data_IF_179788807064
#
_entry.id   IF_179788807064
#
_cell.length_a   1.000
_cell.length_b   1.000
_cell.length_c   1.000
_cell.angle_alpha   90.00
_cell.angle_beta   90.00
_cell.angle_gamma   90.00
#
_symmetry.space_group_name_H-M   'P 1'
#
loop_
_entity.id
_entity.type
_entity.pdbx_description
1 polymer ?
#
# COMPACT_ATOMS: atom_id res chain seq x y z
N UNK A 1 2.50 2.34 17.38
CA UNK A 1 1.71 2.38 18.02
C UNK A 1 0.61 3.17 18.77
N UNK A 2 -0.36 3.59 19.04
CA UNK A 2 -0.85 4.76 20.06
C UNK A 2 -0.78 3.82 21.32
N UNK A 3 -0.67 4.28 22.24
CA UNK A 3 -0.33 3.74 23.52
C UNK A 3 -2.37 2.86 24.00
N UNK A 4 -1.93 1.86 24.77
CA UNK A 4 -3.35 1.45 24.90
C UNK A 4 -3.91 0.78 24.31
N UNK A 5 -3.78 0.59 22.89
CA UNK A 5 -4.63 -0.13 21.64
C UNK A 5 -4.41 -1.44 22.15
N UNK A 6 -5.61 -2.33 21.67
CA UNK A 6 -5.78 -3.67 22.24
C UNK A 6 -5.79 -4.15 20.39
N UNK A 7 -4.95 -5.37 20.20
CA UNK A 7 -4.77 -6.00 18.77
C UNK A 7 -6.52 -6.51 18.89
N UNK A 8 -6.86 -6.49 17.45
CA UNK A 8 -8.47 -6.62 16.92
C UNK A 8 -8.25 -7.51 15.85
N UNK A 9 -9.12 -8.58 15.92
CA UNK A 9 -9.09 -9.72 14.86
C UNK A 9 -10.52 -9.62 14.29
N UNK A 10 -10.28 -9.32 12.86
CA UNK A 10 -12.28 -8.93 12.84
C UNK A 10 -12.74 -10.32 12.41
N UNK A 11 -13.62 -10.40 12.77
CA UNK A 11 -15.08 -11.49 12.05
C UNK A 11 -14.96 -11.77 10.73
N UNK A 12 -14.67 -13.20 10.15
CA UNK A 12 -14.21 -13.51 9.14
C UNK A 12 -15.75 -13.28 7.93
N UNK A 13 -15.18 -12.57 6.93
CA UNK A 13 -16.19 -11.93 6.06
C UNK A 13 -16.74 -13.29 4.74
N UNK A 14 -17.78 -13.56 4.63
CA UNK A 14 -18.27 -14.14 3.63
C UNK A 14 -17.87 -13.50 2.49
N UNK A 15 -17.44 -14.63 1.60
CA UNK A 15 -16.87 -14.18 0.28
C UNK A 15 -17.40 -14.91 -0.92
N UNK A 16 -18.09 -13.94 -1.43
CA UNK A 16 -18.89 -14.78 -2.96
C UNK A 16 -18.09 -16.01 -3.72
N UNK A 17 -18.45 -17.14 -3.55
CA UNK A 17 -17.74 -18.05 -4.16
C UNK A 17 -17.51 -17.95 -5.86
N UNK A 18 -18.06 -17.29 -6.28
CA UNK A 18 -17.67 -16.85 -8.01
C UNK A 18 -16.32 -15.93 -7.88
N UNK A 19 -16.26 -15.75 -7.18
CA UNK A 19 -15.02 -14.94 -7.12
C UNK A 19 -13.81 -15.54 -6.24
N UNK A 20 -13.69 -16.59 -5.70
CA UNK A 20 -12.64 -17.61 -4.87
C UNK A 20 -11.40 -18.28 -5.94
N UNK A 21 -11.90 -18.63 -7.55
CA UNK A 21 -11.09 -18.65 -8.51
C UNK A 21 -9.92 -17.26 -8.38
N UNK A 22 -10.40 -16.00 -8.83
CA UNK A 22 -10.01 -15.12 -9.23
C UNK A 22 -8.80 -14.43 -7.99
N UNK A 23 -9.76 -14.78 -6.73
CA UNK A 23 -9.20 -14.21 -5.29
C UNK A 23 -7.74 -15.48 -5.09
N UNK A 24 -8.06 -16.56 -5.44
CA UNK A 24 -7.06 -17.57 -5.66
C UNK A 24 -5.83 -17.11 -6.31
N UNK A 25 -5.96 -17.11 -7.33
CA UNK A 25 -5.00 -16.37 -8.55
C UNK A 25 -4.37 -15.25 -7.94
N UNK A 26 -4.56 -14.21 -7.30
CA UNK A 26 -4.35 -13.10 -7.24
C UNK A 26 -3.45 -13.17 -5.97
N UNK A 27 -4.13 -14.08 -4.68
CA UNK A 27 -3.26 -14.35 -3.91
C UNK A 27 -1.89 -15.28 -3.88
N UNK A 28 -1.83 -15.92 -5.07
CA UNK A 28 -0.63 -17.19 -5.44
C UNK A 28 0.23 -16.01 -6.37
N UNK A 29 -0.13 -15.10 -7.18
CA UNK A 29 0.52 -13.89 -7.78
C UNK A 29 1.30 -13.15 -6.82
N UNK A 30 0.46 -12.46 -6.05
CA UNK A 30 1.09 -11.77 -4.57
C UNK A 30 1.99 -12.58 -3.78
N UNK A 31 1.79 -14.03 -3.97
CA UNK A 31 3.02 -14.95 -3.06
C UNK A 31 4.04 -15.33 -4.15
N UNK A 32 3.79 -15.30 -5.12
CA UNK A 32 4.67 -15.08 -5.76
C UNK A 32 6.07 -14.12 -6.07
N UNK A 33 5.51 -13.53 -6.15
CA UNK A 33 6.20 -12.06 -5.92
C UNK A 33 6.72 -11.37 -4.76
N UNK A 34 6.51 -11.95 -4.02
CA UNK A 34 6.89 -12.07 -2.34
C UNK A 34 6.53 -10.78 -1.35
N UNK A 35 4.94 -10.50 -2.21
CA UNK A 35 4.65 -9.02 -1.35
C UNK A 35 3.94 -9.81 -0.07
N UNK A 36 3.19 -10.98 -0.03
CA UNK A 36 2.61 -11.82 1.02
C UNK A 36 3.85 -12.33 1.63
N UNK A 37 3.89 -13.26 2.82
CA UNK A 37 4.09 -13.88 3.14
C UNK A 37 2.84 -15.07 3.89
N UNK A 38 2.95 -16.32 4.18
CA UNK A 38 2.31 -16.94 5.60
C UNK A 38 2.44 -17.16 6.48
N UNK A 39 1.43 -16.69 7.67
CA UNK A 39 1.74 -16.34 8.96
C UNK A 39 1.00 -17.10 9.65
N UNK A 40 1.26 -17.52 10.91
CA UNK A 40 0.75 -18.88 11.38
C UNK A 40 -0.38 -18.31 12.67
N UNK A 41 0.15 -17.13 13.45
CA UNK A 41 -0.07 -16.46 14.29
C UNK A 41 0.30 -15.16 14.14
N UNK A 42 -0.63 -14.18 14.47
CA UNK A 42 -1.23 -12.88 14.91
C UNK A 42 -2.29 -12.25 15.50
N UNK A 43 -1.89 -11.14 16.49
CA UNK A 43 -2.86 -10.65 17.12
C UNK A 43 -3.88 -9.63 16.37
N UNK A 44 -2.87 -9.43 15.20
CA UNK A 44 -3.98 -8.37 14.49
C UNK A 44 -4.64 -8.82 13.07
N UNK A 45 -5.80 -9.14 12.86
CA UNK A 45 -6.18 -10.19 11.75
C UNK A 45 -7.04 -8.95 10.69
N UNK A 46 -7.35 -8.54 9.57
CA UNK A 46 -7.81 -7.61 8.61
C UNK A 46 -9.08 -8.99 8.09
N UNK A 47 -10.10 -8.82 7.07
CA UNK A 47 -10.72 -9.17 6.12
C UNK A 47 -9.95 -8.29 4.92
N UNK A 48 -10.17 -9.72 3.93
CA UNK A 48 -10.18 -9.46 2.67
C UNK A 48 -10.82 -8.88 1.74
N UNK A 49 -10.96 -7.87 1.14
CA UNK A 49 -12.34 -7.09 0.49
C UNK A 49 -11.67 -7.33 -0.90
N UNK A 50 -11.78 -8.49 -1.61
CA UNK A 50 -11.85 -8.30 -3.18
C UNK A 50 -12.96 -7.10 -4.21
N UNK A 51 -12.05 -6.38 -5.16
CA UNK A 51 -12.76 -5.45 -6.03
C UNK A 51 -12.43 -5.26 -6.95
N UNK A 52 -13.76 -5.50 -8.01
CA UNK A 52 -13.97 -5.81 -9.18
C UNK A 52 -13.16 -4.63 -9.82
N UNK A 53 -12.38 -4.87 -10.82
CA UNK A 53 -11.35 -3.54 -11.83
C UNK A 53 -12.65 -3.28 -12.99
N UNK A 54 -12.72 -2.49 -13.44
CA UNK A 54 -13.43 -2.26 -15.13
C UNK A 54 -12.85 -3.04 -15.65
N UNK A 55 -11.80 -4.01 -16.32
CA UNK A 55 -11.56 -4.77 -16.82
C UNK A 55 -11.59 -6.51 -16.23
N UNK A 56 -12.72 -6.36 -15.41
CA UNK A 56 -12.80 -7.50 -14.89
C UNK A 56 -12.27 -8.12 -14.09
N UNK A 57 -10.61 -7.72 -13.86
CA UNK A 57 -9.56 -8.44 -12.96
C UNK A 57 -9.51 -8.28 -11.30
N UNK A 58 -9.49 -8.56 -10.65
CA UNK A 58 -9.49 -8.47 -9.18
C UNK A 58 -8.71 -7.87 -8.40
N UNK A 59 -8.89 -6.92 -7.78
CA UNK A 59 -8.11 -6.40 -6.67
C UNK A 59 -8.17 -6.77 -5.67
N UNK A 60 -7.09 -6.98 -4.50
CA UNK A 60 -7.61 -7.57 -3.49
C UNK A 60 -6.99 -6.50 -2.38
N UNK A 61 -8.11 -5.69 -1.72
CA UNK A 61 -7.78 -4.62 -0.66
C UNK A 61 -7.68 -5.51 0.50
N UNK A 62 -7.09 -4.71 1.84
CA UNK A 62 -7.24 -5.27 3.10
C UNK A 62 -7.99 -4.58 3.67
N UNK A 63 -8.87 -4.83 4.91
CA UNK A 63 -9.15 -3.69 5.35
C UNK A 63 -8.74 -2.99 6.53
N UNK A 64 -7.87 -2.17 6.60
CA UNK A 64 -6.62 -1.93 7.45
C UNK A 64 -7.49 -1.00 8.50
N UNK A 65 -8.90 -0.61 8.67
CA UNK A 65 -9.42 0.46 9.42
C UNK A 65 -9.25 0.21 10.43
N UNK A 66 -8.90 -0.83 11.13
CA UNK A 66 -8.35 -1.25 12.89
C UNK A 66 -7.10 -0.65 12.75
N UNK A 67 -6.27 -1.39 12.04
CA UNK A 67 -4.62 -1.08 12.26
C UNK A 67 -4.90 0.58 12.26
N UNK A 68 -5.07 0.90 11.37
CA UNK A 68 -4.87 2.20 10.90
C UNK A 68 -5.43 3.11 12.39
N UNK A 69 -6.46 3.00 12.61
CA UNK A 69 -7.11 3.08 14.06
C UNK A 69 -6.20 3.49 14.56
N UNK A 70 -5.52 2.26 14.99
CA UNK A 70 -4.43 2.19 15.99
C UNK A 70 -3.10 2.74 15.99
N UNK A 71 -2.52 3.15 14.72
CA UNK A 71 -1.43 3.57 14.50
C UNK A 71 -1.28 4.73 14.32
N UNK A 72 -0.48 5.33 14.97
CA UNK A 72 0.16 6.98 15.03
C UNK A 72 0.35 7.16 13.52
N UNK A 73 -0.27 8.64 13.68
CA UNK A 73 0.24 9.44 12.13
C UNK A 73 1.29 9.66 11.98
N UNK A 74 2.22 9.43 10.35
CA UNK A 74 3.82 10.21 10.07
C UNK A 74 2.83 11.33 9.85
N UNK A 75 3.66 12.63 10.44
CA UNK A 75 3.21 13.65 9.73
C UNK A 75 4.63 14.47 8.67
N UNK A 76 5.02 13.46 8.17
CA UNK A 76 5.62 13.76 7.18
C UNK A 76 5.41 14.09 6.37
N UNK A 77 5.59 15.52 5.30
CA UNK A 77 5.16 16.75 4.54
C UNK A 77 4.64 16.10 3.39
N UNK A 78 3.28 15.65 2.80
CA UNK A 78 3.17 15.31 1.52
C UNK A 78 2.91 16.88 0.47
N UNK A 79 3.31 16.71 -0.81
CA UNK A 79 3.20 17.61 -1.72
C UNK A 79 1.39 17.86 -1.57
N UNK A 80 1.62 19.51 -1.79
CA UNK A 80 -0.03 20.11 -2.15
C UNK A 80 -0.18 19.99 -4.04
N UNK A 81 -1.00 19.76 -4.51
CA UNK A 81 -0.86 20.40 -5.77
C UNK A 81 -0.53 21.19 -5.92
N UNK A 82 -0.90 22.64 -5.64
CA UNK A 82 -0.74 23.85 -6.23
C UNK A 82 0.65 23.64 -6.22
N UNK A 83 1.91 23.59 -5.73
CA UNK A 83 3.04 23.73 -5.80
C UNK A 83 3.86 23.07 -7.00
N UNK A 84 2.98 21.78 -7.21
CA UNK A 84 3.16 20.54 -8.16
C UNK A 84 2.72 21.61 -9.63
N UNK A 85 1.55 21.88 -9.65
CA UNK A 85 1.56 23.07 -10.89
C UNK A 85 2.33 23.73 -10.81
N UNK A 86 2.61 24.44 -9.57
CA UNK A 86 3.70 25.81 -10.02
C UNK A 86 4.86 25.30 -10.70
N UNK A 87 5.07 24.34 -10.21
CA UNK A 87 6.28 23.82 -11.01
C UNK A 87 6.76 22.98 -12.62
N UNK A 88 5.49 22.67 -12.95
CA UNK A 88 5.10 22.58 -14.10
C UNK A 88 4.75 23.07 -15.23
N UNK A 89 4.03 24.80 -14.87
CA UNK A 89 4.43 25.89 -15.43
C UNK A 89 5.41 25.63 -16.22
N UNK A 90 5.09 26.81 -17.60
CA UNK A 90 5.89 26.52 -18.34
C UNK A 90 7.37 25.67 -19.12
N UNK A 91 7.24 24.90 -18.90
CA UNK A 91 7.70 23.76 -19.12
C UNK A 91 7.10 23.39 -20.58
N UNK A 92 8.26 23.00 -21.56
CA UNK A 92 8.26 22.75 -22.74
C UNK A 92 7.94 21.08 -23.24
N UNK A 93 8.01 20.21 -22.18
CA UNK A 93 7.72 19.25 -22.35
C UNK A 93 7.43 18.60 -21.03
N UNK A 94 6.35 17.83 -20.35
CA UNK A 94 5.80 17.03 -19.59
C UNK A 94 5.80 15.54 -19.77
N UNK A 95 7.00 14.61 -19.03
CA UNK A 95 6.47 13.32 -19.16
C UNK A 95 5.44 12.87 -17.75
N UNK A 96 4.50 11.91 -17.67
CA UNK A 96 3.67 11.03 -16.86
C UNK A 96 4.21 9.68 -16.50
N UNK A 97 4.74 9.15 -15.49
CA UNK A 97 5.05 8.22 -15.92
C UNK A 97 4.41 7.66 -14.15
N UNK A 98 3.60 6.64 -14.16
CA UNK A 98 3.50 5.92 -12.83
C UNK A 98 4.15 4.66 -12.45
N UNK A 99 4.71 4.87 -11.03
CA UNK A 99 5.67 4.32 -10.28
C UNK A 99 4.74 2.48 -9.81
N UNK A 100 5.08 1.88 -11.10
CA UNK A 100 4.51 0.44 -10.98
C UNK A 100 4.79 -0.23 -10.05
N UNK A 101 3.81 -0.32 -8.96
CA UNK A 101 3.43 -1.53 -7.95
C UNK A 101 4.33 -0.27 -6.73
N UNK A 102 4.42 0.91 -7.14
CA UNK A 102 5.73 1.80 -5.97
C UNK A 102 5.69 1.45 -4.54
N UNK A 103 4.50 1.44 -3.90
CA UNK A 103 4.21 1.10 -2.82
C UNK A 103 4.66 -0.80 -2.49
N UNK A 104 4.26 -1.23 -3.36
CA UNK A 104 5.06 -2.45 -3.31
C UNK A 104 6.76 -3.01 -2.98
N UNK A 105 7.44 -1.60 -3.35
CA UNK A 105 8.93 -2.10 -3.46
C UNK A 105 9.23 -1.47 -2.45
N UNK A 106 8.26 -0.82 -0.73
CA UNK A 106 8.86 -0.94 -0.21
C UNK A 106 8.69 -1.79 1.36
N UNK A 107 9.76 -2.59 2.07
CA UNK A 107 9.76 -3.50 2.73
C UNK A 107 8.53 -2.82 4.40
N UNK A 108 8.11 -3.93 4.39
CA UNK A 108 7.45 -3.44 5.79
C UNK A 108 8.37 -4.20 6.93
N UNK A 109 8.73 -3.43 7.73
CA UNK A 109 9.67 -3.56 8.94
C UNK A 109 9.37 -5.16 9.77
N UNK A 110 10.20 -5.40 9.97
CA UNK A 110 9.55 -7.42 10.23
C UNK A 110 8.84 -7.17 11.34
N UNK A 111 9.21 -6.27 12.45
CA UNK A 111 8.40 -6.50 14.08
C UNK A 111 6.82 -5.85 13.71
N UNK A 112 6.90 -5.31 12.47
CA UNK A 112 5.18 -4.76 11.88
C UNK A 112 4.67 -5.94 10.80
N UNK A 113 5.38 -6.67 10.43
CA UNK A 113 4.33 -7.08 9.61
C UNK A 113 3.40 -8.30 10.15
N UNK A 114 3.60 -8.74 10.72
CA UNK A 114 2.52 -9.23 11.47
C UNK A 114 1.32 -9.05 11.57
N UNK A 115 1.33 -7.45 12.23
CA UNK A 115 0.12 -6.35 12.26
C UNK A 115 -0.31 -6.68 10.93
N UNK A 116 0.09 -6.75 9.63
CA UNK A 116 -0.99 -6.64 8.70
C UNK A 116 -1.52 -7.92 8.02
N UNK A 117 -1.50 -8.82 9.07
CA UNK A 117 -1.82 -10.26 8.71
C UNK A 117 -3.27 -9.95 8.16
N UNK A 118 -4.20 -10.87 7.55
CA UNK A 118 -5.02 -11.08 6.77
C UNK A 118 -5.78 -12.79 7.00
N UNK A 119 -6.81 -12.89 6.92
CA UNK A 119 -7.18 -14.13 6.61
C UNK A 119 -7.87 -14.25 4.85
N UNK A 120 -7.58 -15.54 4.28
CA UNK A 120 -8.22 -15.88 3.14
C UNK A 120 -8.93 -17.58 3.30
N UNK A 121 -9.55 -18.26 2.32
CA UNK A 121 -10.48 -19.39 2.81
C UNK A 121 -8.97 -20.18 2.75
N UNK A 122 -7.39 -20.05 2.12
CA UNK A 122 -6.37 -20.82 2.06
C UNK A 122 -5.43 -21.25 3.07
N UNK A 123 -5.93 -19.73 4.11
CA UNK A 123 -4.83 -19.76 5.28
C UNK A 123 -4.48 -17.98 5.60
N UNK A 124 -4.09 -18.02 6.35
CA UNK A 124 -3.51 -16.68 6.93
C UNK A 124 -2.32 -16.03 6.29
N UNK A 125 -1.92 -14.84 5.68
CA UNK A 125 -0.65 -14.02 4.95
C UNK A 125 -0.65 -13.16 5.91
N UNK A 126 0.52 -12.23 5.60
CA UNK A 126 0.93 -10.75 6.31
C UNK A 126 1.60 -10.43 4.93
N UNK A 127 1.42 -9.41 4.91
CA UNK A 127 2.37 -7.93 4.00
C UNK A 127 3.84 -8.15 4.41
N UNK A 128 4.94 -8.43 3.35
CA UNK A 128 6.28 -8.43 3.56
C UNK A 128 6.54 -7.11 3.00
N UNK A 129 5.96 -6.68 1.72
CA UNK A 129 5.99 -5.24 1.16
C UNK A 129 4.37 -4.29 1.67
N UNK A 130 4.67 -2.90 1.61
CA UNK A 130 3.92 -2.16 2.06
C UNK A 130 2.57 -2.28 1.21
N UNK A 131 1.56 -2.65 2.00
CA UNK A 131 0.41 -2.32 0.77
C UNK A 131 -0.14 -1.44 0.77
N UNK A 132 -1.30 -0.75 -0.17
CA UNK A 132 -2.55 0.65 -0.42
C UNK A 132 -3.05 0.40 1.42
N UNK A 133 -3.90 1.25 1.52
CA UNK A 133 -4.46 1.31 2.63
C UNK A 133 -3.95 1.58 4.03
N UNK A 134 -2.93 1.66 4.27
CA UNK A 134 -1.85 1.67 5.64
C UNK A 134 -2.06 3.45 5.73
N UNK A 135 -2.42 3.85 6.70
CA UNK A 135 -2.55 5.44 7.07
C UNK A 135 -1.02 5.89 7.30
N UNK A 136 -0.30 5.07 6.62
CA UNK A 136 1.07 6.01 6.80
C UNK A 136 1.82 5.32 5.21
N UNK A 137 1.21 4.76 4.44
CA UNK A 137 1.85 4.15 3.23
C UNK A 137 2.22 5.09 2.45
N UNK A 138 1.54 6.11 2.19
CA UNK A 138 2.05 7.67 1.84
C UNK A 138 3.34 8.13 1.62
N UNK A 139 2.98 8.40 3.12
CA UNK A 139 4.30 9.46 4.29
C UNK A 139 5.29 8.47 3.69
N UNK A 140 5.61 7.24 4.09
CA UNK A 140 6.68 6.20 3.99
C UNK A 140 7.49 6.08 2.65
N UNK A 141 6.27 6.27 1.33
CA UNK A 141 6.44 6.06 0.04
C UNK A 141 6.92 7.95 -0.62
N UNK A 142 6.78 8.86 -0.13
CA UNK A 142 6.93 10.11 -0.04
C UNK A 142 8.69 10.03 0.20
N UNK A 143 8.84 9.77 1.58
CA UNK A 143 9.99 9.92 2.28
C UNK A 143 10.96 8.99 1.20
N UNK A 144 11.12 7.98 0.81
CA UNK A 144 11.46 6.99 0.05
C UNK A 144 12.08 7.48 -1.01
N UNK A 145 10.76 8.28 -1.73
CA UNK A 145 10.77 8.77 -3.14
C UNK A 145 12.40 10.05 -2.89
N UNK A 146 12.04 11.09 -1.98
CA UNK A 146 13.07 12.12 -1.34
C UNK A 146 13.81 11.79 -1.12
N UNK A 147 14.20 10.27 -0.53
CA UNK A 147 15.89 10.37 -0.40
C UNK A 147 16.43 9.94 -1.93
N UNK A 148 15.59 9.03 -2.50
CA UNK A 148 16.29 8.06 -3.87
C UNK A 148 16.38 9.22 -4.78
N UNK A 149 15.66 10.19 -4.93
CA UNK A 149 15.34 11.28 -5.74
C UNK A 149 16.10 12.55 -5.50
N UNK A 150 17.06 12.92 -4.65
CA UNK A 150 16.70 14.25 -3.77
C UNK A 150 17.84 15.14 -4.55
N UNK A 151 18.41 14.51 -5.67
CA UNK A 151 19.29 15.93 -6.71
C UNK A 151 18.28 15.69 -7.76
N UNK A 152 17.81 15.20 -8.43
CA UNK A 152 16.42 15.17 -8.97
C UNK A 152 14.95 15.93 -9.26
N UNK A 153 14.64 15.67 -8.02
CA UNK A 153 13.10 16.66 -7.07
C UNK A 153 13.86 18.12 -7.79
N UNK A 154 14.32 18.43 -7.33
CA UNK A 154 14.91 19.75 -7.25
C UNK A 154 15.15 20.73 -8.62
N UNK A 155 15.35 19.88 -9.52
CA UNK A 155 15.92 20.04 -11.20
C UNK A 155 14.54 19.85 -11.91
N UNK A 156 14.05 18.33 -12.37
CA UNK A 156 13.46 18.06 -13.59
C UNK A 156 12.40 17.10 -13.54
N UNK A 157 12.54 16.44 -11.44
CA UNK A 157 11.49 16.00 -11.06
C UNK A 157 10.63 15.85 -10.26
N UNK A 158 9.33 15.61 -10.42
CA UNK A 158 8.25 16.36 -9.78
C UNK A 158 7.40 15.02 -9.03
N UNK A 159 6.81 15.02 -7.95
CA UNK A 159 6.76 13.75 -7.64
C UNK A 159 5.59 13.38 -6.44
N UNK A 160 4.32 13.28 -6.89
CA UNK A 160 2.84 13.23 -5.99
C UNK A 160 2.66 11.92 -5.83
N UNK A 161 2.71 11.46 -4.77
CA UNK A 161 2.51 10.09 -4.12
C UNK A 161 3.13 9.37 -5.04
N UNK A 162 2.25 8.23 -5.93
CA UNK A 162 2.77 7.15 -6.83
C UNK A 162 3.25 7.87 -8.39
N UNK A 163 2.85 8.60 -8.54
CA UNK A 163 3.35 9.58 -10.14
C UNK A 163 4.16 10.24 -9.50
N UNK A 164 4.88 10.07 -10.63
CA UNK A 164 6.38 10.60 -11.07
C UNK A 164 6.18 11.89 -12.62
N UNK A 165 6.41 13.15 -12.04
CA UNK A 165 6.43 13.74 -13.89
C UNK A 165 8.03 14.30 -13.61
N UNK A 166 8.14 14.17 -15.03
CA UNK A 166 9.61 14.72 -15.77
C UNK A 166 9.44 16.12 -16.30
N UNK A 167 10.12 17.11 -16.36
CA UNK A 167 9.74 18.26 -16.67
C UNK A 167 11.31 18.89 -17.25
#
# INVERSE_FOLDING_TARGET
MKENQKPFQQKLRRINPILLPLIKKEVKRMFDAQIIAPVRYSDWVSNLVPTRKKTGEIWLCIDCRNLNKASLKDNYPLPKMDHILQRVVGSSRIYLLDGFSGYNQILVHKDEQTKTAFTTPWGNFMYVKMPFGLKNAGATFKRAMDISFAEEIHEFLVIYLDDITVI
#
